data_IF_686075251904
#
_entry.id   IF_686075251904
#
_cell.length_a   1.000
_cell.length_b   1.000
_cell.length_c   1.000
_cell.angle_alpha   90.00
_cell.angle_beta   90.00
_cell.angle_gamma   90.00
#
_symmetry.space_group_name_H-M   'P 1'
#
loop_
_entity.id
_entity.type
_entity.pdbx_description
1 polymer ?
#
# COMPACT_ATOMS: atom_id res chain seq x y z
N UNK A 1 -1.36 16.90 5.37
CA UNK A 1 -1.54 15.28 5.22
C UNK A 1 -1.36 15.14 3.85
N UNK A 2 -0.65 13.99 3.27
CA UNK A 2 -1.15 13.89 1.72
C UNK A 2 -1.90 13.09 1.82
N UNK A 3 -2.81 12.98 0.34
CA UNK A 3 -4.46 12.34 0.67
C UNK A 3 -4.03 10.69 0.65
N UNK A 4 -4.82 9.97 1.56
CA UNK A 4 -4.80 8.70 1.23
C UNK A 4 -4.98 8.23 0.21
N UNK A 5 -4.97 7.85 -0.90
CA UNK A 5 -5.36 7.82 -2.16
C UNK A 5 -3.79 8.46 -3.17
N UNK A 6 -2.97 8.99 -2.17
CA UNK A 6 -1.68 9.49 -2.75
C UNK A 6 -0.53 8.18 -2.30
N UNK A 7 -1.03 8.08 -1.06
CA UNK A 7 -0.12 7.06 -0.38
C UNK A 7 -0.39 5.55 -0.96
N UNK A 8 -1.38 5.25 -1.08
CA UNK A 8 -1.57 4.03 -2.13
C UNK A 8 -1.28 3.54 -3.08
N UNK A 9 -1.44 4.45 -4.10
CA UNK A 9 -1.08 5.17 -5.36
C UNK A 9 0.63 4.76 -5.66
N UNK A 10 1.26 5.79 -4.28
CA UNK A 10 2.61 5.09 -4.18
C UNK A 10 3.21 3.82 -3.65
N UNK A 11 2.32 3.32 -2.97
CA UNK A 11 2.41 1.81 -2.22
C UNK A 11 2.39 0.75 -2.96
N UNK A 12 1.57 1.06 -4.66
CA UNK A 12 1.30 0.20 -5.29
C UNK A 12 2.29 0.61 -6.06
N UNK A 13 2.65 0.94 -6.61
CA UNK A 13 4.52 1.19 -7.19
C UNK A 13 5.00 1.24 -7.17
N UNK A 14 5.31 1.41 -5.53
CA UNK A 14 6.66 0.30 -5.02
C UNK A 14 7.07 -1.14 -5.18
N UNK A 15 5.44 -1.44 -4.87
CA UNK A 15 5.20 -2.90 -4.39
C UNK A 15 5.52 -3.60 -6.24
N UNK A 16 5.14 -2.75 -6.80
CA UNK A 16 5.35 -3.24 -8.35
C UNK A 16 7.00 -3.19 -9.10
N UNK A 17 7.57 -2.54 -8.46
CA UNK A 17 8.99 -2.29 -8.39
C UNK A 17 9.91 -3.11 -7.84
N UNK A 18 8.93 -3.73 -6.38
CA UNK A 18 9.77 -4.30 -5.38
C UNK A 18 9.75 -5.98 -6.09
N UNK A 19 8.36 -6.18 -6.64
CA UNK A 19 8.27 -7.00 -7.68
C UNK A 19 9.17 -7.55 -8.98
N UNK A 20 9.61 -6.56 -9.32
CA UNK A 20 10.45 -6.47 -10.58
C UNK A 20 12.25 -6.74 -10.25
N UNK A 21 12.18 -6.03 -8.67
CA UNK A 21 13.94 -6.31 -8.35
C UNK A 21 13.90 -7.96 -7.61
N UNK A 22 12.54 -8.28 -7.24
CA UNK A 22 12.50 -9.90 -6.67
C UNK A 22 12.84 -10.75 -7.85
N UNK A 23 12.30 -10.41 -8.93
CA UNK A 23 12.29 -11.42 -10.34
C UNK A 23 13.54 -11.51 -10.91
N UNK A 24 14.41 -9.93 -10.89
CA UNK A 24 15.79 -10.04 -11.46
C UNK A 24 16.64 -10.50 -10.45
N UNK A 25 16.28 -10.90 -8.81
CA UNK A 25 16.97 -10.92 -8.09
C UNK A 25 18.35 -12.28 -8.41
N UNK A 26 19.22 -12.47 -8.21
CA UNK A 26 20.62 -13.82 -8.34
C UNK A 26 20.75 -14.09 -6.96
N UNK A 27 21.01 -13.22 -6.04
CA UNK A 27 21.59 -13.74 -4.70
C UNK A 27 19.92 -13.47 -3.72
N UNK A 28 20.51 -14.72 -2.77
CA UNK A 28 19.54 -14.88 -1.55
C UNK A 28 19.53 -13.81 -0.76
N UNK A 29 20.67 -12.51 -0.60
CA UNK A 29 20.19 -11.16 -0.02
C UNK A 29 19.37 -9.87 -0.86
N UNK A 30 19.66 -9.93 -2.16
CA UNK A 30 18.69 -9.55 -3.08
C UNK A 30 17.17 -10.05 -3.13
N UNK A 31 16.94 -11.70 -2.59
CA UNK A 31 15.92 -11.83 -2.79
C UNK A 31 15.04 -11.54 -1.34
N UNK A 32 15.47 -11.81 -0.14
CA UNK A 32 15.43 -11.19 1.44
C UNK A 32 14.78 -9.89 1.38
N UNK A 33 15.51 -8.40 0.97
CA UNK A 33 15.41 -7.42 0.55
C UNK A 33 13.83 -7.30 0.04
N UNK A 34 14.23 -7.73 -1.42
CA UNK A 34 13.04 -7.38 -2.36
C UNK A 34 11.48 -8.46 -1.44
N UNK A 35 11.65 -9.22 -1.11
CA UNK A 35 10.60 -9.64 -0.27
C UNK A 35 10.17 -9.31 1.17
N UNK A 36 11.42 -8.43 1.94
CA UNK A 36 10.91 -7.61 2.90
C UNK A 36 10.24 -6.55 2.02
N UNK A 37 10.83 -5.43 1.67
CA UNK A 37 10.14 -4.58 0.78
C UNK A 37 8.49 -5.11 -0.17
N UNK A 38 8.34 -5.84 -0.33
CA UNK A 38 6.89 -6.31 -0.91
C UNK A 38 5.91 -6.70 0.55
N UNK A 39 6.76 -7.12 1.37
CA UNK A 39 5.91 -7.93 2.54
C UNK A 39 5.58 -6.47 3.82
N UNK A 40 6.28 -4.92 3.49
CA UNK A 40 5.80 -3.60 3.71
C UNK A 40 4.98 -3.09 3.03
N UNK A 41 5.27 -2.58 1.67
CA UNK A 41 4.12 -2.23 0.95
C UNK A 41 3.06 -3.29 1.17
N UNK A 42 2.64 -4.32 1.15
CA UNK A 42 1.63 -5.12 1.65
C UNK A 42 0.75 -4.85 2.24
N UNK A 43 1.63 -4.58 3.78
CA UNK A 43 0.76 -4.09 5.10
C UNK A 43 0.08 -2.38 4.81
N UNK A 44 1.15 -1.83 4.07
CA UNK A 44 0.76 -0.73 3.93
C UNK A 44 -0.84 -0.52 3.07
N UNK A 45 -0.36 -1.15 2.15
CA UNK A 45 -1.60 -0.80 0.71
C UNK A 45 -2.50 -1.52 1.70
N UNK A 46 -2.72 -2.20 3.05
CA UNK A 46 -3.63 -3.14 3.34
C UNK A 46 -4.35 -2.03 4.59
N UNK A 47 -3.26 -0.97 4.93
CA UNK A 47 -3.55 -0.22 6.17
C UNK A 47 -4.25 1.15 5.36
N UNK A 48 -4.09 1.63 4.07
CA UNK A 48 -4.46 2.01 3.30
C UNK A 48 -5.81 2.28 3.09
N UNK A 49 -6.11 1.11 2.42
CA UNK A 49 -7.30 0.76 1.96
C UNK A 49 -8.46 0.59 3.43
N UNK A 50 -8.01 0.20 4.21
CA UNK A 50 -8.79 0.27 5.13
C UNK A 50 -9.55 1.52 5.83
N UNK A 51 -8.04 2.54 6.01
CA UNK A 51 -8.43 3.88 6.46
C UNK A 51 -9.14 4.40 5.36
N UNK A 52 -9.24 4.64 4.07
CA UNK A 52 -10.07 4.98 3.12
C UNK A 52 -11.13 4.63 2.95
N UNK A 53 -11.71 3.15 3.30
CA UNK A 53 -12.76 2.94 3.63
C UNK A 53 -13.67 3.25 4.89
N UNK A 54 -12.96 3.34 5.94
CA UNK A 54 -13.21 3.90 6.83
C UNK A 54 -13.86 5.33 6.49
N UNK A 55 -12.82 6.47 6.47
CA UNK A 55 -13.31 7.70 6.02
C UNK A 55 -14.51 7.96 5.12
N UNK A 56 -14.69 6.66 4.15
CA UNK A 56 -15.58 6.62 3.09
C UNK A 56 -17.25 6.78 4.18
N UNK A 57 -17.07 6.11 4.63
CA UNK A 57 -18.65 5.33 5.24
C UNK A 57 -18.71 6.33 6.80
N UNK A 58 -17.68 7.15 7.06
CA UNK A 58 -18.00 8.22 8.13
C UNK A 58 -18.72 8.85 7.03
N UNK A 59 -18.08 9.72 5.90
CA UNK A 59 -18.72 10.70 4.93
C UNK A 59 -20.41 10.48 5.08
N UNK A 60 -20.16 8.93 4.70
CA UNK A 60 -21.64 8.47 4.20
C UNK A 60 -22.87 8.90 5.29
N UNK A 61 -22.28 8.15 6.30
CA UNK A 61 -23.11 8.36 7.42
C UNK A 61 -23.24 9.68 7.97
N UNK A 62 -22.41 10.81 7.50
CA UNK A 62 -22.53 12.51 8.20
C UNK A 62 -23.44 12.40 7.03
N UNK A 63 -22.74 12.27 5.67
CA UNK A 63 -24.61 12.88 4.46
C UNK A 63 -25.68 12.38 4.96
N UNK A 64 -26.19 11.36 5.52
CA UNK A 64 -26.77 10.71 5.62
C UNK A 64 -27.70 11.27 7.36
N UNK A 65 -27.64 12.04 8.23
CA UNK A 65 -27.67 12.76 9.25
C UNK A 65 -28.01 14.29 8.86
N UNK A 66 -27.94 14.51 8.19
CA UNK A 66 -27.94 16.11 7.26
C UNK A 66 -29.12 15.80 6.29
#
# INVERSE_FOLDING_TARGET
DCDIQEKLEFEVRMRAGAYKLLVASTKKEQVLDASRSLLTCNARIKAYMSEAQGRKQLQDRLALDL
#
